data_IF_834223214147
#
_entry.id   IF_834223214147
#
_cell.length_a   1.000
_cell.length_b   1.000
_cell.length_c   1.000
_cell.angle_alpha   90.00
_cell.angle_beta   90.00
_cell.angle_gamma   90.00
#
_symmetry.space_group_name_H-M   'P 1'
#
loop_
_entity.id
_entity.type
_entity.pdbx_description
1 polymer ?
#
# COMPACT_ATOMS: atom_id res chain seq x y z
N UNK A 1 16.09 12.43 -14.66
CA UNK A 1 16.06 13.30 -12.80
C UNK A 1 17.01 12.43 -12.28
N UNK A 2 16.79 11.09 -12.05
CA UNK A 2 17.53 9.97 -11.31
C UNK A 2 19.06 10.19 -11.07
N UNK A 3 19.79 9.91 -12.82
CA UNK A 3 20.79 10.27 -13.17
C UNK A 3 21.43 11.16 -12.98
N UNK A 4 20.64 12.70 -13.41
CA UNK A 4 21.29 13.91 -13.35
C UNK A 4 21.10 14.42 -11.71
N UNK A 5 20.23 13.93 -10.85
CA UNK A 5 20.96 13.84 -9.72
C UNK A 5 22.28 13.22 -9.13
N UNK A 6 22.55 12.01 -9.62
CA UNK A 6 23.47 11.51 -9.40
C UNK A 6 24.72 12.10 -9.75
N UNK A 7 24.50 12.45 -11.09
CA UNK A 7 25.89 13.29 -11.73
C UNK A 7 26.53 14.43 -11.03
N UNK A 8 24.81 15.24 -10.80
CA UNK A 8 25.48 16.33 -10.06
C UNK A 8 25.86 16.82 -8.86
N UNK A 9 25.52 15.49 -7.85
CA UNK A 9 26.60 15.14 -6.85
C UNK A 9 27.87 14.57 -6.80
N UNK A 10 28.26 13.69 -7.79
CA UNK A 10 29.12 13.51 -7.83
C UNK A 10 30.29 14.62 -8.85
N UNK A 11 29.77 15.23 -9.37
CA UNK A 11 30.51 16.32 -9.74
C UNK A 11 30.69 17.16 -8.66
N UNK A 12 30.34 17.42 -7.46
CA UNK A 12 30.14 18.76 -6.50
C UNK A 12 31.29 17.39 -5.22
N UNK A 13 31.02 16.52 -4.90
CA UNK A 13 31.87 15.59 -4.14
C UNK A 13 32.45 14.66 -4.41
N UNK A 14 33.15 14.33 -5.96
CA UNK A 14 33.46 13.84 -6.30
C UNK A 14 33.40 12.09 -5.93
N UNK A 15 32.46 11.86 -5.63
CA UNK A 15 32.27 10.67 -4.57
C UNK A 15 30.99 9.79 -5.75
N UNK A 16 30.69 8.56 -6.30
CA UNK A 16 29.95 7.93 -6.63
C UNK A 16 28.88 6.99 -5.76
N UNK A 17 29.24 7.12 -4.15
CA UNK A 17 28.67 6.47 -3.21
C UNK A 17 27.02 7.15 -3.00
N UNK A 18 26.02 6.02 -2.59
CA UNK A 18 24.67 6.21 -2.37
C UNK A 18 24.33 6.97 -1.04
N UNK A 19 25.33 6.36 -0.28
CA UNK A 19 25.10 7.38 1.25
C UNK A 19 25.68 8.78 1.19
N UNK A 20 26.39 9.05 0.18
CA UNK A 20 27.18 10.61 0.17
C UNK A 20 26.51 11.56 -0.53
N UNK A 21 25.23 11.60 0.00
CA UNK A 21 24.46 12.40 -1.11
C UNK A 21 23.90 14.24 -0.11
N UNK A 22 25.59 15.09 -0.42
CA UNK A 22 25.50 16.22 0.32
C UNK A 22 25.06 16.99 -0.13
N UNK A 23 24.88 17.45 -1.38
CA UNK A 23 23.89 18.82 -2.13
C UNK A 23 22.67 18.53 -1.87
N UNK A 24 22.16 19.46 -1.19
CA UNK A 24 20.47 19.98 -1.29
C UNK A 24 20.24 19.80 -2.38
N UNK A 25 20.22 20.33 -3.50
CA UNK A 25 19.82 20.45 -4.71
C UNK A 25 19.42 18.96 -5.26
N UNK A 26 20.78 18.16 -5.43
CA UNK A 26 20.72 16.76 -5.60
C UNK A 26 19.94 15.95 -4.61
N UNK A 27 19.94 16.12 -3.49
CA UNK A 27 18.92 15.13 -2.49
C UNK A 27 17.41 15.48 -3.06
N UNK A 28 17.05 17.15 -3.10
CA UNK A 28 15.60 16.67 -3.87
C UNK A 28 14.83 16.87 -5.15
N UNK A 29 16.29 16.86 -6.22
CA UNK A 29 15.86 15.80 -7.45
C UNK A 29 15.81 14.78 -7.13
N UNK A 30 16.79 13.90 -6.60
CA UNK A 30 16.34 12.25 -5.81
C UNK A 30 15.30 11.97 -5.24
N UNK A 31 14.79 12.87 -4.48
CA UNK A 31 13.53 12.51 -3.66
C UNK A 31 12.40 12.74 -5.18
N UNK A 32 12.15 13.91 -5.66
CA UNK A 32 11.64 13.98 -6.99
C UNK A 32 11.47 12.86 -7.85
N UNK A 33 12.46 12.16 -7.91
CA UNK A 33 12.87 10.96 -9.13
C UNK A 33 12.27 10.09 -8.33
N UNK A 34 12.57 10.17 -7.29
CA UNK A 34 11.86 8.51 -6.18
C UNK A 34 10.86 8.59 -6.09
N UNK A 35 9.63 9.79 -5.79
CA UNK A 35 8.37 9.76 -5.70
C UNK A 35 7.61 9.91 -6.91
N UNK A 36 8.35 9.87 -8.20
CA UNK A 36 7.23 9.46 -9.45
C UNK A 36 7.52 7.89 -9.55
N UNK A 37 8.38 7.49 -9.07
CA UNK A 37 8.89 5.79 -8.96
C UNK A 37 7.79 5.42 -8.24
N UNK A 38 7.47 5.71 -7.03
CA UNK A 38 6.64 5.45 -6.18
C UNK A 38 5.03 5.82 -6.12
N UNK A 39 4.90 6.49 -7.35
CA UNK A 39 3.81 7.26 -7.48
C UNK A 39 2.92 7.92 -6.46
N UNK A 40 3.82 8.58 -5.75
CA UNK A 40 3.57 9.78 -4.56
C UNK A 40 2.96 11.02 -5.22
N UNK A 41 1.95 11.53 -4.86
CA UNK A 41 1.64 12.94 -5.10
C UNK A 41 2.56 13.66 -5.00
N UNK A 42 2.95 14.54 -6.00
CA UNK A 42 1.68 14.64 -7.40
C UNK A 42 1.64 14.08 -8.19
N UNK A 43 2.74 13.08 -8.46
CA UNK A 43 3.57 12.31 -9.77
C UNK A 43 2.24 11.09 -9.62
N UNK A 44 1.16 10.86 -9.19
CA UNK A 44 0.31 9.74 -9.00
C UNK A 44 -1.28 8.84 -9.86
N UNK A 45 -0.90 10.21 -11.03
CA UNK A 45 -1.43 9.98 -12.10
C UNK A 45 -1.26 9.15 -12.76
N UNK A 46 -0.37 8.18 -13.10
CA UNK A 46 0.18 7.51 -13.85
C UNK A 46 -0.40 5.84 -13.57
N UNK A 47 -0.51 5.85 -12.07
CA UNK A 47 -0.39 4.49 -11.25
C UNK A 47 -2.07 4.01 -11.64
N UNK A 48 -3.04 4.24 -11.29
CA UNK A 48 -3.96 4.19 -11.11
C UNK A 48 -4.79 3.80 -12.62
N UNK A 49 -3.99 4.65 -13.58
CA UNK A 49 -4.82 4.53 -15.01
C UNK A 49 -3.96 2.97 -16.18
N UNK A 50 -2.65 2.78 -15.25
CA UNK A 50 -1.94 1.57 -15.77
C UNK A 50 -1.86 0.83 -15.34
N UNK A 51 -2.39 0.62 -14.04
CA UNK A 51 -3.26 -0.99 -13.15
C UNK A 51 -4.44 -1.10 -13.80
N UNK A 52 -5.24 -0.48 -14.16
CA UNK A 52 -7.06 -0.46 -14.58
C UNK A 52 -6.49 -1.39 -15.76
N UNK A 53 -5.61 -0.88 -16.55
CA UNK A 53 -5.35 -1.90 -18.07
C UNK A 53 -4.38 -3.01 -17.84
N UNK A 54 -4.44 -3.36 -17.19
CA UNK A 54 -3.06 -4.49 -16.77
C UNK A 54 -4.10 -5.24 -16.39
N UNK A 55 -3.00 -6.86 -16.32
CA UNK A 55 -3.88 -7.95 -16.23
C UNK A 55 -3.50 -8.38 -14.25
N UNK A 56 -3.69 -9.18 -13.50
CA UNK A 56 -4.15 -9.37 -12.00
C UNK A 56 -2.40 -9.44 -12.14
N UNK A 57 -1.56 -10.56 -13.16
CA UNK A 57 0.05 -10.81 -12.18
C UNK A 57 0.49 -9.36 -12.60
N UNK A 58 0.32 -8.74 -13.55
CA UNK A 58 1.08 -7.64 -14.07
C UNK A 58 0.82 -6.55 -12.47
N UNK A 59 -0.39 -6.23 -12.67
CA UNK A 59 -0.30 -5.36 -11.28
C UNK A 59 0.07 -5.83 -9.77
N UNK A 60 0.02 -6.93 -9.79
CA UNK A 60 0.99 -8.09 -8.21
C UNK A 60 2.33 -7.10 -8.73
N UNK A 61 2.61 -7.62 -10.17
CA UNK A 61 4.61 -6.85 -9.71
C UNK A 61 4.56 -5.38 -9.50
N UNK A 62 3.68 -4.68 -10.30
CA UNK A 62 3.94 -3.14 -10.11
C UNK A 62 3.32 -2.82 -8.80
N UNK A 63 3.02 -3.52 -8.05
CA UNK A 63 2.07 -2.89 -6.72
C UNK A 63 2.81 -3.82 -5.47
N UNK A 64 3.88 -4.75 -5.93
CA UNK A 64 4.98 -5.13 -4.60
C UNK A 64 6.15 -5.11 -5.59
N UNK A 65 6.49 -5.87 -6.55
CA UNK A 65 7.95 -6.25 -6.70
C UNK A 65 8.50 -4.55 -7.21
N UNK A 66 8.20 -3.48 -7.87
CA UNK A 66 8.60 -2.75 -8.51
C UNK A 66 8.30 -1.41 -7.34
N UNK A 67 8.15 -1.61 -6.24
CA UNK A 67 8.08 -0.61 -5.07
C UNK A 67 9.25 -0.85 -3.78
N UNK A 68 9.83 -1.73 -4.13
CA UNK A 68 10.84 -2.82 -3.31
C UNK A 68 12.31 -1.41 -3.62
N UNK A 69 12.45 -1.56 -4.61
CA UNK A 69 13.87 -0.93 -5.02
C UNK A 69 14.20 0.96 -5.21
N UNK A 70 12.51 1.41 -5.17
CA UNK A 70 12.53 2.62 -4.77
C UNK A 70 12.61 3.29 -3.34
N UNK A 71 11.83 2.12 -2.59
CA UNK A 71 12.15 2.28 -0.77
C UNK A 71 13.39 2.20 -0.38
N UNK A 72 13.84 1.07 -1.23
CA UNK A 72 15.42 1.00 -0.36
C UNK A 72 16.33 2.53 -0.98
N UNK A 73 16.20 2.56 -1.54
CA UNK A 73 17.03 4.19 -1.47
C UNK A 73 16.36 5.06 -1.63
N UNK A 74 14.82 5.30 -1.20
CA UNK A 74 14.54 6.52 -0.32
C UNK A 74 15.51 5.95 1.66
N UNK A 75 14.81 4.77 2.02
CA UNK A 75 16.19 4.82 3.30
C UNK A 75 17.52 5.06 3.09
N UNK A 76 18.07 4.53 2.38
CA UNK A 76 19.34 5.17 1.99
C UNK A 76 19.62 6.37 1.96
N UNK A 77 18.96 7.37 1.35
CA UNK A 77 19.24 8.86 1.80
C UNK A 77 18.07 9.29 2.36
N UNK A 78 17.49 8.49 3.45
CA UNK A 78 16.81 9.60 4.49
C UNK A 78 17.33 10.62 5.23
N UNK A 79 18.43 10.22 5.99
CA UNK A 79 19.73 10.93 6.51
C UNK A 79 20.22 12.73 6.04
N UNK A 80 19.70 11.96 4.61
CA UNK A 80 20.18 13.51 3.98
C UNK A 80 19.44 14.62 3.35
N UNK A 81 17.77 13.99 3.30
CA UNK A 81 16.75 14.32 3.29
C UNK A 81 15.74 15.77 3.61
N UNK A 82 15.57 16.78 3.41
CA UNK A 82 15.09 17.68 4.05
C UNK A 82 13.66 17.35 4.86
N UNK A 83 13.41 17.07 5.73
CA UNK A 83 12.27 16.09 6.47
C UNK A 83 11.22 16.95 6.20
N UNK A 84 10.72 18.18 5.86
CA UNK A 84 9.66 18.76 5.44
C UNK A 84 9.71 18.09 4.15
N UNK A 85 10.19 17.69 2.95
CA UNK A 85 9.73 17.92 1.68
C UNK A 85 8.74 16.44 1.98
N UNK A 86 10.10 15.91 2.69
CA UNK A 86 9.36 13.94 2.67
C UNK A 86 7.93 13.92 3.27
N UNK A 87 7.69 14.85 4.43
CA UNK A 87 6.62 14.80 5.30
C UNK A 87 5.67 15.26 4.72
N UNK A 88 5.65 16.66 3.49
CA UNK A 88 4.65 16.92 2.55
C UNK A 88 4.44 16.36 1.12
N UNK A 89 5.15 15.18 0.98
CA UNK A 89 4.84 13.94 0.14
C UNK A 89 3.88 12.93 0.69
N UNK A 90 4.58 12.57 1.64
CA UNK A 90 3.79 11.67 2.47
C UNK A 90 2.33 12.28 2.75
N UNK A 91 2.23 13.41 3.15
CA UNK A 91 0.70 13.82 3.01
C UNK A 91 -0.47 14.24 2.46
N UNK A 92 0.46 14.45 1.21
CA UNK A 92 -0.45 14.72 0.05
C UNK A 92 -0.57 13.36 -0.91
N UNK A 93 0.43 12.95 -0.40
CA UNK A 93 0.12 10.54 -0.98
C UNK A 93 -0.83 10.90 -0.36
N UNK A 94 -1.13 10.70 1.20
CA UNK A 94 -2.50 10.03 1.93
C UNK A 94 -4.11 11.07 1.43
N UNK A 95 -3.73 12.06 1.35
CA UNK A 95 -4.51 12.53 0.95
C UNK A 95 -5.48 12.54 -0.74
N UNK A 96 -4.51 12.82 -1.13
CA UNK A 96 -4.89 12.07 -2.94
C UNK A 96 -5.10 10.73 -2.80
N UNK A 97 -4.87 9.70 -1.78
CA UNK A 97 -4.94 7.98 -2.08
C UNK A 97 -6.32 8.45 -1.28
N UNK A 98 -6.75 8.65 -0.30
CA UNK A 98 -8.46 8.40 0.44
C UNK A 98 -8.81 9.23 -0.51
N UNK A 99 -9.10 10.67 -0.85
CA UNK A 99 -9.98 10.99 -2.24
C UNK A 99 -10.39 10.29 -3.15
N UNK A 100 -8.74 9.74 -3.75
CA UNK A 100 -9.10 9.02 -4.89
C UNK A 100 -10.01 7.73 -5.01
N UNK A 101 -9.91 7.20 -3.66
CA UNK A 101 -10.88 5.82 -3.41
C UNK A 101 -11.86 6.43 -3.19
N UNK A 102 -12.49 7.24 -3.23
CA UNK A 102 -14.04 6.97 -2.83
C UNK A 102 -15.11 6.96 -3.75
N UNK A 103 -14.50 7.65 -5.06
CA UNK A 103 -15.70 7.21 -5.95
C UNK A 103 -15.21 6.06 -7.32
N UNK A 104 -14.78 5.18 -7.40
CA UNK A 104 -14.02 4.03 -7.38
C UNK A 104 -15.08 2.70 -7.69
N UNK A 105 -15.17 2.23 -8.47
CA UNK A 105 -15.92 0.79 -8.74
C UNK A 105 -15.34 0.24 -8.80
N UNK A 106 -14.01 0.15 -9.38
CA UNK A 106 -13.09 -1.09 -9.89
C UNK A 106 -11.86 -0.85 -8.61
N UNK A 107 -11.87 -2.75 -8.60
CA UNK A 107 -10.94 -3.33 -7.69
C UNK A 107 -9.75 -2.72 -7.95
N UNK A 108 -9.18 -2.92 -9.43
CA UNK A 108 -7.85 -2.77 -9.77
C UNK A 108 -7.11 -0.93 -9.43
N UNK A 109 -8.19 -0.28 -9.56
CA UNK A 109 -8.09 1.06 -8.80
C UNK A 109 -7.79 1.40 -8.12
N UNK A 110 -8.67 0.74 -7.21
CA UNK A 110 -8.69 1.00 -5.62
C UNK A 110 -7.38 0.70 -4.64
N UNK A 111 -7.29 -0.77 -4.97
CA UNK A 111 -5.39 -0.99 -4.51
C UNK A 111 -4.74 -0.41 -5.41
N UNK A 112 -4.55 0.38 -6.13
CA UNK A 112 -3.74 1.62 -6.87
C UNK A 112 -3.90 2.74 -6.01
N UNK A 113 -4.95 3.06 -5.22
CA UNK A 113 -5.17 4.06 -4.49
C UNK A 113 -4.69 3.90 -3.17
N UNK A 114 -4.49 2.46 -2.55
CA UNK A 114 -4.04 2.13 -1.43
C UNK A 114 -2.67 2.09 -1.03
N UNK A 115 -1.94 1.63 -2.59
CA UNK A 115 -0.33 1.23 -2.42
C UNK A 115 -0.12 3.20 -2.56
N UNK A 116 -0.85 4.33 -2.64
CA UNK A 116 -0.54 5.34 -2.32
C UNK A 116 -0.65 6.11 -1.41
N UNK A 117 -1.45 5.76 -0.43
CA UNK A 117 -2.08 5.84 0.98
C UNK A 117 -0.65 5.14 1.76
N UNK A 118 -0.83 4.14 1.68
CA UNK A 118 0.74 3.38 2.58
C UNK A 118 1.87 3.55 1.95
N UNK A 119 2.13 4.35 1.01
CA UNK A 119 3.47 4.81 0.66
C UNK A 119 3.43 6.49 1.07
N UNK A 120 2.57 6.46 1.57
CA UNK A 120 2.26 8.34 2.30
C UNK A 120 3.13 7.83 3.68
N UNK A 121 2.26 7.10 4.09
CA UNK A 121 2.58 6.46 5.66
C UNK A 121 4.25 5.99 5.93
N UNK A 122 4.82 5.49 4.61
CA UNK A 122 6.01 5.32 4.87
C UNK A 122 6.88 6.73 4.44
N UNK A 123 6.55 6.78 3.54
CA UNK A 123 7.46 8.50 3.38
C UNK A 123 7.36 9.65 4.35
N UNK A 124 5.90 9.58 5.42
CA UNK A 124 6.49 10.31 6.46
C UNK A 124 7.07 9.89 7.30
N UNK A 125 7.13 8.76 7.59
CA UNK A 125 7.82 8.05 8.70
C UNK A 125 9.62 8.18 8.40
N UNK A 126 9.94 7.65 7.28
CA UNK A 126 11.35 7.60 7.04
C UNK A 126 12.02 9.27 7.12
N UNK A 127 12.16 9.93 7.91
CA UNK A 127 12.46 10.89 8.30
C UNK A 127 12.42 10.98 9.86
N UNK A 128 11.82 10.03 10.47
CA UNK A 128 12.03 10.22 11.91
C UNK A 128 12.77 8.68 12.24
N UNK A 129 12.36 7.52 11.80
CA UNK A 129 12.62 6.40 12.26
C UNK A 129 12.64 5.61 10.59
N UNK A 130 13.35 5.05 9.83
CA UNK A 130 13.62 4.87 8.59
C UNK A 130 12.99 2.92 8.88
N UNK A 131 13.74 2.46 9.76
CA UNK A 131 13.36 1.36 9.82
C UNK A 131 11.87 1.04 10.48
N UNK A 132 10.84 1.95 10.43
CA UNK A 132 9.44 1.48 10.56
C UNK A 132 8.73 1.57 9.16
N UNK A 133 9.33 2.45 8.67
CA UNK A 133 9.52 3.13 6.96
C UNK A 133 9.60 1.23 6.24
N UNK A 134 9.99 0.92 6.41
CA UNK A 134 10.22 -0.26 5.89
C UNK A 134 9.59 -1.53 6.37
N UNK A 135 8.94 -1.14 8.07
CA UNK A 135 7.92 -2.32 8.36
C UNK A 135 6.95 -2.44 7.94
N UNK A 136 6.17 -0.75 7.42
CA UNK A 136 5.06 -0.79 7.03
C UNK A 136 4.73 -1.12 5.32
N UNK A 137 6.26 -1.10 4.68
CA UNK A 137 5.95 -1.31 3.47
C UNK A 137 6.24 -3.19 3.05
N UNK A 138 6.89 -3.74 3.83
CA UNK A 138 6.79 -4.91 4.28
C UNK A 138 5.23 -5.48 4.43
N UNK A 139 4.69 -5.40 5.50
CA UNK A 139 3.37 -5.68 5.82
C UNK A 139 2.21 -5.27 4.39
N UNK A 140 2.48 -3.68 3.97
CA UNK A 140 1.74 -3.83 3.03
C UNK A 140 1.90 -4.59 1.92
N UNK A 141 2.93 -5.06 1.63
CA UNK A 141 3.60 -5.71 0.33
C UNK A 141 2.95 -7.22 0.53
N UNK A 142 3.06 -8.06 1.99
CA UNK A 142 2.79 -9.26 2.08
C UNK A 142 1.14 -8.90 1.92
N UNK A 143 0.41 -8.31 2.93
CA UNK A 143 -1.51 -8.38 2.73
C UNK A 143 -1.89 -7.74 1.02
N UNK A 144 -1.06 -7.18 0.47
CA UNK A 144 -1.77 -6.56 -0.85
C UNK A 144 -1.11 -7.91 -1.97
N UNK A 145 -0.03 -8.24 -1.47
CA UNK A 145 0.27 -9.99 -2.80
C UNK A 145 -1.36 -10.59 -2.55
N UNK A 146 -1.89 -11.03 -1.06
CA UNK A 146 -2.67 -11.91 -0.01
C UNK A 146 -3.86 -11.66 -1.19
N UNK A 147 -4.41 -10.25 -1.16
CA UNK A 147 -5.81 -9.68 -1.97
C UNK A 147 -5.39 -10.02 -3.45
N UNK A 148 -4.34 -9.64 -3.99
CA UNK A 148 -4.29 -9.85 -5.50
C UNK A 148 -3.95 -11.31 -5.76
N UNK A 149 -3.66 -11.81 -5.07
CA UNK A 149 -3.46 -13.60 -5.42
C UNK A 149 -5.04 -14.13 -5.59
N UNK A 150 -5.91 -14.02 -4.27
CA UNK A 150 -7.21 -14.22 -4.42
C UNK A 150 -8.15 -13.58 -5.23
N UNK A 151 -8.09 -12.43 -5.47
CA UNK A 151 -8.65 -11.97 -6.42
C UNK A 151 -8.44 -12.09 -8.36
N UNK A 152 -7.51 -12.60 -8.04
CA UNK A 152 -6.91 -13.41 -9.39
C UNK A 152 -7.62 -14.63 -9.28
N UNK A 153 -7.56 -15.42 -8.27
CA UNK A 153 -8.19 -16.58 -8.78
C UNK A 153 -9.31 -16.67 -8.93
N UNK A 154 -10.55 -15.72 -8.35
CA UNK A 154 -11.95 -15.50 -8.44
C UNK A 154 -12.43 -14.84 -9.81
N UNK A 155 -10.75 -14.15 -10.25
CA UNK A 155 -11.20 -13.46 -11.35
C UNK A 155 -12.52 -11.90 -11.34
N UNK A 156 -12.41 -11.99 -10.23
CA UNK A 156 -13.39 -10.71 -9.97
C UNK A 156 -12.67 -9.62 -10.01
N UNK A 157 -13.25 -8.56 -10.95
CA UNK A 157 -12.66 -7.52 -11.64
C UNK A 157 -13.28 -5.78 -10.87
N UNK A 158 -14.72 -5.86 -11.05
CA UNK A 158 -15.43 -4.84 -10.29
C UNK A 158 -16.12 -5.33 -9.07
N UNK A 159 -16.90 -4.30 -8.23
CA UNK A 159 -17.47 -4.41 -6.88
C UNK A 159 -18.80 -5.25 -7.15
N UNK A 160 -19.10 -5.17 -8.30
CA UNK A 160 -20.34 -6.40 -8.61
C UNK A 160 -19.98 -7.53 -8.34
N UNK A 161 -18.78 -8.07 -8.98
CA UNK A 161 -18.35 -9.28 -9.26
C UNK A 161 -18.19 -9.65 -8.25
N UNK A 162 -17.58 -9.24 -7.03
CA UNK A 162 -17.04 -9.77 -5.75
C UNK A 162 -18.65 -9.90 -4.82
N UNK A 163 -19.68 -9.16 -5.10
CA UNK A 163 -20.61 -9.78 -4.30
C UNK A 163 -21.22 -11.59 -4.90
N UNK A 164 -21.14 -11.59 -6.14
CA UNK A 164 -20.88 -13.17 -6.36
C UNK A 164 -20.28 -14.02 -5.77
N UNK A 165 -19.33 -13.42 -5.43
CA UNK A 165 -18.00 -14.90 -4.89
C UNK A 165 -18.85 -15.18 -3.67
N UNK A 166 -19.47 -14.78 -2.95
CA UNK A 166 -19.72 -15.42 -1.54
C UNK A 166 -20.83 -16.69 -1.63
N UNK A 167 -21.55 -16.71 -3.05
CA UNK A 167 -22.38 -17.74 -3.82
C UNK A 167 -21.11 -19.11 -4.44
N UNK A 168 -20.09 -18.75 -4.55
CA UNK A 168 -19.45 -20.03 -5.51
C UNK A 168 -18.16 -20.14 -4.16
N UNK A 169 -17.72 -19.45 -3.09
CA UNK A 169 -16.74 -19.66 -2.56
C UNK A 169 -16.38 -18.54 -0.83
N UNK A 170 -17.40 -19.71 0.22
CA UNK A 170 -17.47 -18.74 1.37
C UNK A 170 -16.55 -18.54 1.82
N UNK A 171 -15.50 -19.36 2.04
CA UNK A 171 -14.08 -19.62 2.31
C UNK A 171 -13.28 -18.70 1.81
N UNK A 172 -13.27 -18.18 0.56
CA UNK A 172 -12.30 -17.51 0.30
C UNK A 172 -12.50 -15.89 0.53
N UNK A 173 -14.13 -15.62 0.71
CA UNK A 173 -14.10 -14.28 0.73
C UNK A 173 -14.48 -13.79 2.21
N UNK A 174 -14.72 -15.41 2.77
CA UNK A 174 -14.19 -14.50 4.61
C UNK A 174 -12.41 -14.07 4.67
N UNK A 175 -12.05 -14.89 4.21
CA UNK A 175 -10.53 -14.42 3.68
C UNK A 175 -10.34 -12.77 3.58
N UNK A 176 -11.19 -13.16 2.30
CA UNK A 176 -10.34 -11.76 1.72
C UNK A 176 -11.47 -10.36 2.14
N UNK A 177 -12.38 -10.78 2.73
CA UNK A 177 -12.75 -9.72 3.89
C UNK A 177 -12.24 -9.26 5.34
N UNK A 178 -11.62 -10.13 5.37
CA UNK A 178 -10.32 -10.08 6.91
C UNK A 178 -9.27 -9.38 5.91
N UNK A 179 -8.72 -9.72 5.21
CA UNK A 179 -7.33 -9.23 4.24
C UNK A 179 -7.79 -7.85 4.47
N UNK A 180 -9.02 -7.40 3.65
CA UNK A 180 -9.50 -6.04 3.28
C UNK A 180 -9.39 -5.42 4.71
N UNK A 181 -9.95 -5.83 5.55
CA UNK A 181 -9.78 -5.50 7.03
C UNK A 181 -8.40 -4.67 8.11
N UNK A 182 -7.76 -5.75 7.38
CA UNK A 182 -6.32 -5.52 7.54
C UNK A 182 -5.58 -4.35 6.98
N UNK A 183 -5.81 -4.37 5.90
CA UNK A 183 -5.69 -3.14 5.04
C UNK A 183 -6.23 -1.77 5.52
N UNK A 184 -7.32 -1.74 5.62
CA UNK A 184 -8.24 -0.38 6.26
C UNK A 184 -7.44 -0.56 7.82
N UNK A 185 -6.68 -1.35 8.68
CA UNK A 185 -5.92 -1.00 9.43
C UNK A 185 -6.90 -0.86 10.89
N UNK A 186 -7.73 -1.69 11.10
CA UNK A 186 -8.44 -2.37 12.11
C UNK A 186 -7.86 -3.13 13.43
N UNK A 187 -7.87 -2.55 14.88
CA UNK A 187 -7.77 -2.83 16.00
C UNK A 187 -8.12 -4.09 16.32
N UNK A 188 -7.36 -5.89 15.73
CA UNK A 188 -6.58 -6.42 16.36
C UNK A 188 -6.04 -6.79 14.68
N UNK A 189 -5.73 -6.51 13.58
CA UNK A 189 -5.04 -7.00 12.53
C UNK A 189 -3.58 -6.20 12.78
N UNK A 190 -3.07 -7.27 11.68
CA UNK A 190 -1.42 -6.70 11.56
C UNK A 190 -1.45 -5.51 10.88
N UNK A 191 -2.05 -4.68 10.06
CA UNK A 191 -2.38 -3.30 9.19
C UNK A 191 -2.34 -2.26 10.22
N UNK A 192 -3.07 -2.67 11.09
CA UNK A 192 -3.19 -1.49 12.53
C UNK A 192 -1.87 -1.08 12.94
N UNK A 193 -0.91 -1.95 13.15
CA UNK A 193 -0.20 -1.94 14.35
C UNK A 193 1.04 -0.53 13.50
N UNK A 194 1.45 -0.93 12.36
CA UNK A 194 2.71 0.01 11.65
C UNK A 194 2.09 1.41 11.38
N UNK A 195 0.70 1.68 11.55
CA UNK A 195 0.09 2.98 11.56
C UNK A 195 0.37 3.70 13.33
N UNK A 196 -0.15 2.88 14.10
CA UNK A 196 -0.37 2.95 15.38
C UNK A 196 1.61 3.67 15.59
N UNK A 197 2.53 2.90 15.29
CA UNK A 197 4.08 2.96 15.68
C UNK A 197 4.31 4.05 15.13
N UNK A 198 3.77 4.49 13.66
CA UNK A 198 3.76 5.75 12.92
C UNK A 198 3.64 6.73 13.40
N UNK A 199 2.35 6.86 14.13
CA UNK A 199 1.95 7.71 14.37
C UNK A 199 2.40 7.89 16.37
N UNK A 200 3.02 6.90 16.30
CA UNK A 200 3.48 7.42 18.09
C UNK A 200 5.40 8.11 18.13
N UNK A 201 5.52 7.47 16.72
CA UNK A 201 6.90 8.08 16.87
C UNK A 201 6.85 9.24 16.36
N UNK A 202 6.07 9.92 15.25
CA UNK A 202 5.63 11.04 15.08
C UNK A 202 5.27 12.23 16.61
N UNK A 203 4.53 11.56 17.01
CA UNK A 203 4.36 12.01 18.44
C UNK A 203 5.61 12.65 19.15
N UNK A 204 6.52 11.65 19.51
CA UNK A 204 7.77 12.03 20.33
C UNK A 204 8.84 13.06 19.31
N UNK A 205 8.26 12.90 18.26
CA UNK A 205 9.63 14.28 17.35
C UNK A 205 8.32 15.24 17.26
N UNK A 206 7.67 15.66 18.10
CA UNK A 206 6.61 17.13 18.11
C UNK A 206 6.04 17.49 16.69
N UNK A 207 5.40 16.57 15.91
CA UNK A 207 4.78 16.21 14.96
C UNK A 207 3.30 15.88 15.17
N UNK A 208 2.85 16.49 15.72
CA UNK A 208 1.19 16.11 16.31
C UNK A 208 0.58 16.47 15.37
N UNK A 209 0.66 17.50 14.80
CA UNK A 209 -0.50 18.11 13.63
C UNK A 209 -0.32 17.34 12.57
N UNK A 210 0.90 16.78 12.04
CA UNK A 210 1.03 15.96 10.98
C UNK A 210 0.58 14.73 10.86
N UNK A 211 0.79 14.26 12.53
CA UNK A 211 0.07 12.73 12.66
C UNK A 211 -1.18 12.75 12.56
N UNK A 212 -1.62 13.31 13.52
CA UNK A 212 -3.70 13.73 13.28
C UNK A 212 -3.96 13.67 12.16
N UNK A 213 -3.65 14.70 11.10
CA UNK A 213 -4.20 15.08 9.69
C UNK A 213 -3.75 13.54 9.19
N UNK A 214 -2.85 13.25 9.01
CA UNK A 214 -2.90 11.48 8.71
C UNK A 214 -3.97 10.93 9.31
N UNK A 215 -3.95 10.34 10.44
CA UNK A 215 -4.63 9.60 10.95
C UNK A 215 -6.04 10.00 10.30
N UNK A 216 -6.77 10.95 10.68
CA UNK A 216 -8.02 11.87 10.07
C UNK A 216 -8.16 11.27 8.45
N UNK A 217 -7.45 11.42 7.43
CA UNK A 217 -7.09 10.96 6.01
C UNK A 217 -6.93 9.22 6.30
N UNK A 218 -6.42 8.11 7.21
CA UNK A 218 -6.77 7.54 7.07
C UNK A 218 -8.38 6.77 7.42
N UNK A 219 -8.60 7.13 8.51
CA UNK A 219 -10.42 7.13 8.29
C UNK A 219 -10.95 7.03 7.34
N UNK A 220 -10.86 7.42 6.56
CA UNK A 220 -11.58 8.07 5.05
C UNK A 220 -11.44 6.60 4.11
N UNK A 221 -9.98 6.32 4.53
CA UNK A 221 -10.10 5.07 3.37
C UNK A 221 -10.44 3.78 4.30
N UNK A 222 -10.82 3.94 5.57
CA UNK A 222 -11.35 2.84 6.17
C UNK A 222 -12.68 2.67 6.15
N UNK A 223 -13.69 3.77 5.59
CA UNK A 223 -14.87 3.67 5.41
C UNK A 223 -15.04 3.22 4.20
N UNK A 224 -14.54 3.43 3.08
CA UNK A 224 -14.75 2.55 1.61
C UNK A 224 -14.46 0.90 1.24
N UNK A 225 -13.10 0.55 2.78
CA UNK A 225 -12.82 -1.01 2.75
C UNK A 225 -13.93 -1.68 3.61
N UNK A 226 -14.70 -0.83 4.76
CA UNK A 226 -15.91 -1.18 5.19
C UNK A 226 -16.89 -1.64 4.42
N UNK A 227 -17.10 -0.66 3.17
CA UNK A 227 -18.33 -0.79 1.83
C UNK A 227 -18.08 -2.26 1.32
N UNK A 228 -16.49 -2.22 1.14
CA UNK A 228 -16.56 -3.28 0.36
C UNK A 228 -16.85 -4.60 1.17
N UNK A 229 -16.06 -4.70 1.72
CA UNK A 229 -16.50 -5.85 3.10
C UNK A 229 -17.98 -6.03 3.37
N UNK A 230 -18.84 -5.06 3.59
CA UNK A 230 -20.05 -5.16 3.39
C UNK A 230 -20.77 -5.48 2.14
N UNK A 231 -20.12 -5.44 0.95
CA UNK A 231 -20.96 -5.50 -0.08
C UNK A 231 -20.95 -7.05 -0.50
N UNK A 232 -19.23 -7.33 0.07
CA UNK A 232 -18.75 -8.52 -0.04
C UNK A 232 -19.68 -10.19 0.98
N UNK A 233 -19.83 -9.19 2.47
CA UNK A 233 -20.52 -10.33 2.93
C UNK A 233 -21.78 -10.48 2.55
N UNK A 234 -22.31 -9.79 2.10
CA UNK A 234 -23.79 -9.35 1.48
C UNK A 234 -24.78 -10.58 1.59
N UNK A 235 -25.22 -11.62 2.34
CA UNK A 235 -26.15 -12.71 1.67
C UNK A 235 -27.27 -12.95 0.20
N UNK A 236 -27.30 -11.31 -0.03
CA UNK A 236 -28.39 -11.09 -1.49
C UNK A 236 -27.42 -11.11 -2.48
N UNK A 237 -26.62 -11.57 -3.05
CA UNK A 237 -26.03 -10.95 -4.34
C UNK A 237 -26.97 -11.61 -5.42
N UNK A 238 -27.13 -10.69 -6.60
CA UNK A 238 -28.05 -10.69 -7.71
C UNK A 238 -27.32 -12.37 -8.18
N UNK A 239 -28.26 -13.22 -8.19
CA UNK A 239 -27.76 -15.22 -8.54
C UNK A 239 -28.31 -14.38 -10.49
N UNK A 240 -27.11 -15.54 -11.00
CA UNK A 240 -27.26 -15.05 -12.34
C UNK A 240 -27.63 -16.61 -13.03
N UNK A 241 -28.11 -17.31 -13.88
CA UNK A 241 -28.20 -18.45 -14.45
C UNK A 241 -26.97 -19.32 -14.42
N UNK A 242 -25.89 -18.67 -14.66
CA UNK A 242 -24.70 -19.24 -14.90
C UNK A 242 -24.22 -19.76 -13.57
N UNK A 243 -24.76 -19.29 -12.34
CA UNK A 243 -24.20 -19.56 -11.42
C UNK A 243 -24.17 -21.32 -10.64
N UNK A 244 -25.51 -21.97 -11.11
CA UNK A 244 -25.26 -22.99 -10.72
C UNK A 244 -24.40 -24.04 -11.65
N UNK A 245 -24.24 -23.53 -12.59
CA UNK A 245 -22.87 -24.49 -13.38
C UNK A 245 -21.30 -24.44 -12.62
N UNK A 246 -21.13 -23.21 -11.93
CA UNK A 246 -20.22 -23.02 -11.79
C UNK A 246 -19.70 -23.58 -10.33
N UNK A 247 -21.15 -23.94 -9.55
CA UNK A 247 -21.00 -24.85 -8.17
C UNK A 247 -20.47 -26.54 -8.49
N UNK A 248 -20.53 -26.57 -9.78
CA UNK A 248 -20.14 -28.21 -10.55
C UNK A 248 -18.50 -28.21 -10.16
N UNK A 249 -17.67 -26.96 -10.46
CA UNK A 249 -16.74 -26.97 -10.41
C UNK A 249 -15.73 -26.61 -9.38
N UNK A 250 -14.54 -27.47 -9.36
CA UNK A 250 -13.98 -27.27 -7.97
C UNK A 250 -13.09 -25.80 -7.96
N UNK A 251 -13.14 -25.21 -7.29
CA UNK A 251 -11.91 -23.44 -7.03
C UNK A 251 -10.78 -24.38 -7.25
N UNK A 252 -10.02 -23.51 -8.30
CA UNK A 252 -8.62 -23.97 -8.18
C UNK A 252 -7.49 -23.30 -6.58
N UNK A 253 -7.75 -24.13 -5.88
CA UNK A 253 -6.66 -23.77 -4.58
C UNK A 253 -5.45 -23.54 -4.76
N UNK A 254 -5.27 -21.77 -4.38
CA UNK A 254 -3.68 -20.74 -5.01
C UNK A 254 -3.34 -21.52 -3.15
N UNK A 255 -2.45 -22.06 -3.56
CA UNK A 255 -1.23 -22.71 -2.75
C UNK A 255 -0.56 -21.34 -1.88
N UNK A 256 -0.42 -20.48 -2.99
CA UNK A 256 0.60 -19.34 -2.71
C UNK A 256 -0.04 -18.27 -1.50
N UNK A 257 -1.73 -18.27 -2.17
CA UNK A 257 -2.27 -17.29 -1.18
C UNK A 257 -2.43 -17.70 -0.06
N UNK A 258 -2.85 -19.57 0.43
CA UNK A 258 -3.00 -20.17 1.49
C UNK A 258 -2.20 -19.83 2.58
N UNK A 259 -0.87 -19.79 1.84
CA UNK A 259 0.31 -19.69 2.86
C UNK A 259 0.81 -18.35 3.43
N UNK A 260 0.24 -17.63 2.78
CA UNK A 260 0.38 -15.95 2.85
C UNK A 260 -0.44 -15.24 3.86
N UNK A 261 -1.98 -15.97 3.84
CA UNK A 261 -3.06 -15.63 4.45
C UNK A 261 -2.42 -15.31 6.15
N UNK A 262 -1.95 -15.99 6.84
CA UNK A 262 -1.81 -16.18 8.15
C UNK A 262 -0.83 -15.16 8.76
N UNK A 263 0.72 -14.62 7.94
CA UNK A 263 1.41 -14.31 7.94
C UNK A 263 0.79 -12.66 7.90
N UNK A 264 -0.22 -12.15 6.76
CA UNK A 264 -0.98 -11.26 6.80
C UNK A 264 -1.65 -10.88 7.67
N UNK A 265 -2.49 -11.88 8.18
CA UNK A 265 -3.73 -11.63 9.67
C UNK A 265 -2.93 -11.42 10.81
N UNK A 266 -1.94 -12.40 11.38
CA UNK A 266 -1.45 -12.56 12.82
C UNK A 266 -0.03 -11.99 13.05
N UNK A 267 1.00 -11.14 12.15
CA UNK A 267 2.00 -11.24 12.59
C UNK A 267 2.13 -9.85 13.62
N UNK A 268 0.93 -9.53 13.77
CA UNK A 268 1.13 -8.94 14.97
C UNK A 268 2.04 -8.87 16.41
N UNK A 269 1.82 -10.75 16.49
CA UNK A 269 2.69 -10.71 17.87
C UNK A 269 4.08 -10.94 17.62
N UNK A 270 4.31 -10.77 16.37
CA UNK A 270 5.93 -10.91 16.22
C UNK A 270 6.41 -9.71 15.95
N UNK A 271 6.37 -8.65 15.81
CA UNK A 271 6.47 -7.15 15.44
C UNK A 271 7.39 -6.50 16.81
N UNK A 272 7.16 -7.23 18.00
CA UNK A 272 7.84 -6.32 18.97
C UNK A 272 9.60 -6.31 19.13
N UNK A 273 10.31 -7.25 17.74
CA UNK A 273 11.29 -8.02 17.79
C UNK A 273 12.16 -6.30 16.76
N UNK A 274 10.97 -5.96 16.12
CA UNK A 274 11.44 -4.86 14.95
C UNK A 274 11.36 -3.37 15.51
N UNK A 275 10.98 -3.19 16.56
CA UNK A 275 10.92 -2.10 17.45
C UNK A 275 12.60 -1.95 18.65
N UNK A 276 12.62 -3.36 18.83
CA UNK A 276 13.77 -2.95 19.17
C UNK A 276 15.49 -2.70 18.33
#
# INVERSE_FOLDING_TARGET
IMLFSATLNAWQTGSWGITQLDNKVACSLMIFALSMKLAAAPAHFWLPEVVQGASWFTMLFMLTWQKIAPITLTYLVANHIKPEIMLLLGLLSIMMGAWGIINQTQLRKMMAYSSMVSIGWTLMIMTTSPNLGMTNAIIYTTIAFAIMALLKNNQTKSLRDLTATWNHDPTTTTILALLLLSMAGLPPLTGFMPKLLIMDSLIAHKLTLMATTAALLSLLNLVFYLRMVYLLISTSPPITTQSFALWRLQPHKNQVAAALVPAALFSMMILPTVTS
#
